data_IF_583179432967
#
_entry.id   IF_583179432967
#
_cell.length_a   1.000
_cell.length_b   1.000
_cell.length_c   1.000
_cell.angle_alpha   90.00
_cell.angle_beta   90.00
_cell.angle_gamma   90.00
#
_symmetry.space_group_name_H-M   'P 1'
#
loop_
_entity.id
_entity.type
_entity.pdbx_description
1 polymer ?
#
# COMPACT_ATOMS: atom_id res chain seq x y z
N UNK A 1 -7.75 5.97 0.82
CA UNK A 1 -7.59 5.62 -0.45
C UNK A 1 -6.94 6.75 -1.47
N UNK A 2 -6.08 6.46 -1.97
CA UNK A 2 -5.49 7.36 -3.18
C UNK A 2 -5.26 7.42 -4.27
N UNK A 3 -4.75 6.25 -4.36
CA UNK A 3 -4.17 5.75 -5.94
C UNK A 3 -4.45 4.09 -5.36
N UNK A 4 -5.27 3.85 -6.90
CA UNK A 4 -5.66 2.23 -7.41
C UNK A 4 -5.11 2.09 -8.94
N UNK A 5 -4.14 0.98 -9.19
CA UNK A 5 -3.89 0.64 -10.63
C UNK A 5 -4.19 -0.73 -10.45
N UNK A 6 -4.82 -0.81 -11.97
CA UNK A 6 -5.59 -1.90 -12.16
C UNK A 6 -4.91 -1.94 -13.48
N UNK A 7 -4.34 -3.29 -14.05
CA UNK A 7 -3.71 -3.92 -15.09
C UNK A 7 -4.90 -4.92 -15.47
N UNK A 8 -4.58 -4.84 -17.39
CA UNK A 8 -5.66 -5.59 -18.03
C UNK A 8 -5.72 -7.06 -17.80
N UNK A 9 -5.17 -7.57 -16.74
CA UNK A 9 -5.80 -8.83 -16.11
C UNK A 9 -6.28 -9.11 -14.76
N UNK A 10 -6.80 -7.32 -14.68
CA UNK A 10 -7.85 -7.00 -13.38
C UNK A 10 -6.78 -7.09 -11.88
N UNK A 11 -6.15 -7.42 -12.09
CA UNK A 11 -5.12 -7.09 -10.68
C UNK A 11 -4.93 -5.42 -10.19
N UNK A 12 -4.96 -5.59 -9.12
CA UNK A 12 -4.79 -4.32 -8.32
C UNK A 12 -4.00 -3.98 -7.36
N UNK A 13 -3.12 -3.12 -7.41
CA UNK A 13 -2.36 -2.18 -6.62
C UNK A 13 -3.12 -0.86 -5.88
N UNK A 14 -3.63 -1.02 -4.38
CA UNK A 14 -4.09 0.08 -3.76
C UNK A 14 -2.96 0.67 -3.05
N UNK A 15 -2.52 2.09 -3.05
CA UNK A 15 -1.91 2.88 -2.49
C UNK A 15 -2.53 4.22 -1.67
N UNK A 16 -1.99 4.27 -0.49
CA UNK A 16 -2.11 5.20 0.36
C UNK A 16 -0.83 5.97 0.70
N UNK A 17 -0.91 6.93 1.25
CA UNK A 17 -0.14 8.28 0.97
C UNK A 17 -0.19 8.78 2.66
N UNK A 18 0.84 8.93 3.46
CA UNK A 18 1.13 9.52 4.73
C UNK A 18 2.14 10.64 4.54
N UNK A 19 2.00 12.10 5.05
CA UNK A 19 2.76 12.81 5.68
C UNK A 19 3.96 12.21 6.82
N UNK A 20 3.34 11.28 7.61
CA UNK A 20 4.27 10.88 8.58
C UNK A 20 5.04 9.96 8.57
N UNK A 21 6.53 10.02 9.76
CA UNK A 21 7.62 9.41 9.29
C UNK A 21 7.19 8.32 10.15
N UNK A 22 5.70 7.53 10.74
CA UNK A 22 6.13 6.09 11.42
C UNK A 22 4.42 5.71 10.89
N UNK A 23 4.19 4.47 10.48
CA UNK A 23 3.16 3.88 10.27
C UNK A 23 2.60 2.62 11.17
N UNK A 24 1.54 2.62 11.41
CA UNK A 24 0.96 1.96 12.45
C UNK A 24 -0.20 0.46 11.73
N UNK A 25 -0.07 -0.10 12.12
CA UNK A 25 -1.51 -1.35 11.84
C UNK A 25 -2.41 -0.62 11.56
N UNK A 26 -3.48 0.48 12.02
CA UNK A 26 -4.49 0.80 12.10
C UNK A 26 -4.13 1.85 10.34
N UNK A 27 -3.20 2.37 10.20
CA UNK A 27 -3.19 3.02 8.78
C UNK A 27 -3.59 1.83 7.34
N UNK A 28 -3.64 0.60 7.56
CA UNK A 28 -4.03 -0.23 5.97
C UNK A 28 -5.38 -0.17 6.33
N UNK A 29 -6.04 -0.07 7.70
CA UNK A 29 -7.63 -0.03 7.21
C UNK A 29 -8.50 0.03 6.25
N UNK A 30 -8.23 1.06 5.34
CA UNK A 30 -8.65 1.16 4.39
C UNK A 30 -8.17 -0.01 3.15
N UNK A 31 -7.21 -0.31 3.25
CA UNK A 31 -6.11 -0.95 2.64
C UNK A 31 -6.78 -2.95 2.49
N UNK A 32 -7.30 -3.02 3.56
CA UNK A 32 -7.56 -3.89 4.56
C UNK A 32 -9.00 -4.12 3.72
N UNK A 33 -10.06 -3.10 3.85
CA UNK A 33 -11.04 -2.90 3.40
C UNK A 33 -11.28 -3.46 1.89
N UNK A 34 -10.34 -2.82 1.07
CA UNK A 34 -10.31 -3.11 -0.30
C UNK A 34 -9.60 -4.65 -0.51
N UNK A 35 -8.80 -5.04 0.67
CA UNK A 35 -8.43 -6.63 0.22
C UNK A 35 -9.82 -7.56 0.10
N UNK A 36 -10.14 -7.31 1.39
CA UNK A 36 -12.00 -8.10 1.72
C UNK A 36 -12.53 -8.06 0.73
N UNK A 37 -12.66 -6.71 -0.44
CA UNK A 37 -13.74 -6.89 -1.51
C UNK A 37 -13.15 -7.66 -2.86
N UNK A 38 -11.66 -7.07 -2.73
CA UNK A 38 -11.26 -7.51 -3.87
C UNK A 38 -10.31 -8.83 -4.16
N UNK A 39 -10.12 -9.55 -2.95
CA UNK A 39 -9.98 -10.77 -2.55
C UNK A 39 -8.33 -11.56 -3.29
N UNK A 40 -8.26 -12.32 -4.44
CA UNK A 40 -7.04 -12.34 -5.21
C UNK A 40 -6.39 -11.32 -6.02
N UNK A 41 -7.67 -10.25 -6.42
CA UNK A 41 -7.33 -9.54 -7.40
C UNK A 41 -6.48 -8.33 -7.18
N UNK A 42 -6.35 -8.10 -5.65
CA UNK A 42 -5.45 -7.21 -4.51
C UNK A 42 -3.91 -7.52 -4.55
N UNK A 43 -3.28 -7.56 -5.50
CA UNK A 43 -1.89 -7.92 -5.62
C UNK A 43 -0.92 -6.93 -4.48
N UNK A 44 -1.34 -6.35 -4.16
CA UNK A 44 -0.67 -5.43 -3.14
C UNK A 44 -1.63 -4.04 -2.49
N UNK A 45 -1.42 -3.71 -1.38
CA UNK A 45 -1.32 -2.99 -0.36
C UNK A 45 -0.17 -1.76 0.14
N UNK A 46 -0.37 -0.63 -0.49
CA UNK A 46 0.98 0.28 0.08
C UNK A 46 0.83 1.43 0.49
N UNK A 47 1.73 1.91 1.85
CA UNK A 47 1.32 2.88 2.47
C UNK A 47 2.52 3.79 2.23
N UNK A 48 2.51 4.91 0.79
CA UNK A 48 3.71 5.87 0.95
C UNK A 48 3.35 6.57 2.45
N UNK A 49 5.16 6.86 2.71
CA UNK A 49 5.22 7.08 4.19
C UNK A 49 6.36 7.93 3.94
N UNK A 50 7.02 8.85 4.64
CA UNK A 50 8.21 9.75 5.04
C UNK A 50 9.63 8.92 5.75
N UNK A 51 8.79 8.38 5.94
CA UNK A 51 10.40 7.48 6.68
C UNK A 51 11.28 6.80 5.93
N UNK A 52 12.21 5.82 6.19
CA UNK A 52 13.41 5.15 5.64
C UNK A 52 13.66 3.80 5.44
N UNK A 53 12.69 3.08 5.45
CA UNK A 53 12.52 1.82 5.42
C UNK A 53 11.46 0.87 4.69
N UNK A 54 11.02 0.13 3.89
CA UNK A 54 10.34 -1.04 3.67
C UNK A 54 9.54 -1.59 4.78
N UNK A 55 8.56 -1.36 5.44
CA UNK A 55 8.15 -2.50 6.76
C UNK A 55 7.29 -3.08 6.45
N UNK A 56 6.87 -4.29 6.72
CA UNK A 56 5.83 -5.15 6.67
C UNK A 56 4.52 -5.22 7.43
N UNK A 57 3.58 -5.11 7.16
CA UNK A 57 2.39 -5.39 7.83
C UNK A 57 0.99 -6.13 7.72
N UNK A 58 1.30 -7.28 7.10
CA UNK A 58 0.85 -8.79 7.15
C UNK A 58 0.62 -8.85 5.30
N UNK A 59 -0.09 -9.82 5.18
CA UNK A 59 -0.31 -10.42 3.94
C UNK A 59 -0.20 -9.18 2.94
N UNK A 60 0.54 -8.89 1.66
CA UNK A 60 0.40 -8.08 0.61
C UNK A 60 0.48 -6.42 1.06
N UNK A 61 0.53 -6.55 2.29
CA UNK A 61 0.83 -5.19 2.58
C UNK A 61 1.92 -4.48 3.66
N UNK A 62 2.22 -3.07 2.82
CA UNK A 62 3.71 -2.82 3.42
C UNK A 62 3.66 -1.18 3.58
N UNK A 63 4.41 -0.74 4.58
CA UNK A 63 5.24 0.81 4.21
C UNK A 63 6.02 1.25 3.22
N UNK A 64 5.92 1.65 2.39
CA UNK A 64 7.43 1.58 1.58
C UNK A 64 7.66 3.76 1.56
N UNK A 65 8.89 4.01 1.79
CA UNK A 65 9.48 4.98 1.78
C UNK A 65 8.85 5.70 0.60
N UNK A 66 8.21 7.15 0.27
CA UNK A 66 8.40 7.77 -0.50
C UNK A 66 9.16 8.24 -1.57
N UNK A 67 10.76 7.94 -1.08
CA UNK A 67 11.47 8.40 -1.76
C UNK A 67 11.64 7.16 -2.49
N UNK A 68 11.35 6.39 -2.70
CA UNK A 68 11.59 4.62 -3.12
C UNK A 68 10.82 4.86 -4.85
N UNK A 69 9.81 5.94 -5.04
CA UNK A 69 9.60 6.08 -6.28
C UNK A 69 10.56 6.95 -6.97
N UNK A 70 11.62 7.17 -6.47
CA UNK A 70 12.70 7.82 -7.46
C UNK A 70 14.05 7.10 -7.38
N UNK A 71 13.87 6.13 -7.05
CA UNK A 71 15.14 4.76 -6.61
C UNK A 71 14.63 3.82 -7.62
N UNK A 72 15.78 3.66 -8.98
CA UNK A 72 15.49 2.44 -9.87
C UNK A 72 16.91 1.61 -9.37
#
# INVERSE_FOLDING_TARGET
MDVILENRQRQVVAIEVKAASTVRSDDFTGLRRVADRLGDDLIAGIVLYTGTSTLPFGDRMRAVPVSALWQL
#
